data_IF_638318911316
#
_entry.id   IF_638318911316
#
_cell.length_a   1.000
_cell.length_b   1.000
_cell.length_c   1.000
_cell.angle_alpha   90.00
_cell.angle_beta   90.00
_cell.angle_gamma   90.00
#
_symmetry.space_group_name_H-M   'P 1'
#
loop_
_entity.id
_entity.type
_entity.pdbx_description
1 polymer ?
#
# COMPACT_ATOMS: atom_id res chain seq x y z
N UNK A 1 5.99 -17.56 9.50
CA UNK A 1 4.73 -16.60 9.65
C UNK A 1 6.05 -15.86 10.16
N UNK A 2 5.92 -14.54 9.95
CA UNK A 2 6.56 -13.58 10.61
C UNK A 2 5.99 -12.76 11.67
N UNK A 3 6.78 -12.30 12.90
CA UNK A 3 5.39 -12.04 13.89
C UNK A 3 4.92 -10.57 14.10
N UNK A 4 3.52 -10.03 14.62
CA UNK A 4 2.81 -9.50 14.26
C UNK A 4 3.79 -7.96 14.03
N UNK A 5 4.43 -7.62 15.22
CA UNK A 5 5.37 -6.95 15.32
C UNK A 5 6.45 -6.38 14.31
N UNK A 6 6.69 -7.20 13.12
CA UNK A 6 7.49 -6.62 12.70
C UNK A 6 6.79 -6.20 11.08
N UNK A 7 5.40 -6.74 11.40
CA UNK A 7 4.74 -5.99 10.15
C UNK A 7 4.38 -4.51 10.65
N UNK A 8 3.65 -4.31 11.77
CA UNK A 8 3.20 -3.03 12.28
C UNK A 8 4.78 -2.11 11.79
N UNK A 9 6.01 -2.70 12.41
CA UNK A 9 7.39 -2.16 12.23
C UNK A 9 7.63 -1.75 10.53
N UNK A 10 7.15 -2.58 9.36
CA UNK A 10 7.45 -2.53 8.36
C UNK A 10 6.23 -1.48 7.76
N UNK A 11 5.44 -1.44 8.14
CA UNK A 11 3.81 0.08 7.73
C UNK A 11 4.58 1.25 8.65
N UNK A 12 4.72 1.12 10.08
CA UNK A 12 5.39 2.39 10.24
C UNK A 12 6.71 3.08 9.80
N UNK A 13 7.54 2.10 9.10
CA UNK A 13 8.36 2.62 7.89
C UNK A 13 7.71 3.13 6.95
N UNK A 14 7.07 2.31 5.98
CA UNK A 14 6.86 2.92 4.64
C UNK A 14 5.51 4.07 5.50
N UNK A 15 4.93 4.33 6.10
CA UNK A 15 4.60 5.96 6.73
C UNK A 15 5.62 6.87 6.68
N UNK A 16 6.49 6.86 6.93
CA UNK A 16 7.70 7.95 6.54
C UNK A 16 8.10 7.67 8.39
N UNK A 17 8.50 6.71 9.01
CA UNK A 17 8.76 6.22 10.05
C UNK A 17 8.04 7.13 11.70
N UNK A 18 6.58 7.31 11.41
CA UNK A 18 6.03 7.74 11.99
C UNK A 18 5.18 6.67 13.28
N UNK A 19 5.20 7.65 14.25
CA UNK A 19 3.96 7.21 15.45
C UNK A 19 3.07 6.18 15.44
N UNK A 20 2.70 5.27 15.70
CA UNK A 20 1.52 4.73 15.69
C UNK A 20 0.21 5.22 15.85
N UNK A 21 -0.02 6.80 16.37
CA UNK A 21 -1.16 7.49 16.74
C UNK A 21 -1.27 8.25 15.29
N UNK A 22 0.36 8.36 14.96
CA UNK A 22 0.38 9.58 13.75
C UNK A 22 -0.30 8.49 12.60
N UNK A 23 0.38 8.14 12.38
CA UNK A 23 -0.24 6.88 11.54
C UNK A 23 -1.34 6.65 11.39
N UNK A 24 -2.10 6.12 12.49
CA UNK A 24 -3.71 6.27 12.42
C UNK A 24 -4.34 7.76 11.63
N UNK A 25 -3.80 8.57 12.18
CA UNK A 25 -4.51 10.01 11.73
C UNK A 25 -3.93 9.77 10.55
N UNK A 26 -3.21 9.55 9.95
CA UNK A 26 -2.78 9.76 8.65
C UNK A 26 -3.58 9.33 7.51
N UNK A 27 -3.41 7.33 8.14
CA UNK A 27 -4.40 7.07 7.39
C UNK A 27 -5.95 6.71 7.45
N UNK A 28 -6.18 7.45 8.46
CA UNK A 28 -7.78 7.94 8.17
C UNK A 28 -7.84 9.05 7.80
N UNK A 29 -7.00 9.97 7.81
CA UNK A 29 -7.45 11.26 6.94
C UNK A 29 -8.92 12.34 7.47
N UNK A 30 -9.38 12.28 6.15
CA UNK A 30 -10.75 12.87 5.81
C UNK A 30 -11.68 11.99 5.93
N UNK A 31 -11.41 10.90 5.35
CA UNK A 31 -12.21 9.37 5.18
C UNK A 31 -12.58 8.78 6.56
N UNK A 32 -12.08 9.04 7.60
CA UNK A 32 -12.37 8.53 9.06
C UNK A 32 -12.14 6.98 9.22
N UNK A 33 -12.52 6.42 9.41
CA UNK A 33 -13.01 5.19 9.94
C UNK A 33 -13.04 3.96 8.77
N UNK A 34 -13.62 4.65 6.74
CA UNK A 34 -13.63 4.25 5.77
C UNK A 34 -12.40 3.14 5.52
N UNK A 35 -11.22 3.80 5.92
CA UNK A 35 -10.50 3.23 5.00
C UNK A 35 -9.62 2.05 5.89
N UNK A 36 -9.21 2.98 7.47
CA UNK A 36 -8.47 2.19 8.29
C UNK A 36 -9.20 2.73 9.78
N UNK A 37 -9.38 1.51 10.55
CA UNK A 37 -10.07 1.71 11.82
C UNK A 37 -9.28 2.09 12.66
N UNK A 38 -9.06 1.37 13.95
CA UNK A 38 -8.09 2.01 14.87
C UNK A 38 -7.12 0.49 15.39
N UNK A 39 -5.78 1.90 15.91
CA UNK A 39 -4.84 0.40 16.33
C UNK A 39 -5.84 -0.54 17.22
N UNK A 40 -6.41 0.07 18.18
CA UNK A 40 -6.77 -0.60 19.46
C UNK A 40 -7.83 -1.91 18.81
N UNK A 41 -8.73 -1.65 17.83
CA UNK A 41 -9.08 -2.69 16.85
C UNK A 41 -8.76 -4.14 16.64
N UNK A 42 -7.17 -3.65 16.78
CA UNK A 42 -5.89 -4.98 16.15
C UNK A 42 -5.16 -5.04 17.08
N UNK A 43 -5.13 -4.57 18.77
CA UNK A 43 -3.61 -5.19 18.89
C UNK A 43 -3.92 -6.41 19.68
N UNK A 44 -5.49 -6.99 20.50
CA UNK A 44 -5.70 -7.84 20.39
C UNK A 44 -5.42 -8.97 19.67
N UNK A 45 -6.20 -8.62 17.82
CA UNK A 45 -6.09 -9.61 17.35
C UNK A 45 -4.41 -10.03 16.96
N UNK A 46 -3.64 -8.40 17.26
CA UNK A 46 -1.87 -8.81 17.26
C UNK A 46 -1.36 -9.10 18.17
N UNK A 47 -2.04 -9.95 19.32
CA UNK A 47 -1.41 -10.53 20.52
C UNK A 47 -0.21 -9.48 21.13
N UNK A 48 -0.86 -8.38 21.00
CA UNK A 48 -0.39 -7.61 21.91
C UNK A 48 -0.81 -7.46 23.09
N UNK A 49 -0.61 -6.97 24.56
CA UNK A 49 -0.78 -7.05 25.69
C UNK A 49 -2.20 -5.98 26.38
N UNK A 50 -2.62 -5.78 26.18
CA UNK A 50 -3.79 -4.55 26.31
C UNK A 50 -4.26 -4.36 28.08
N UNK A 51 -3.97 -3.29 28.82
CA UNK A 51 -3.88 -3.33 30.28
C UNK A 51 -5.21 -3.74 30.84
N UNK A 52 -6.09 -4.40 29.48
CA UNK A 52 -7.55 -4.75 30.69
C UNK A 52 -7.52 -6.06 29.85
N UNK A 53 -6.57 -7.11 29.56
CA UNK A 53 -6.66 -8.28 28.80
C UNK A 53 -4.89 -8.29 28.87
N UNK A 54 -4.24 -9.76 29.26
CA UNK A 54 -2.95 -10.18 29.27
C UNK A 54 -3.49 -11.24 28.35
N UNK A 55 -3.72 -11.10 26.96
CA UNK A 55 -3.90 -12.73 26.14
C UNK A 55 -2.18 -12.89 25.87
N UNK A 56 -2.14 -14.40 25.78
CA UNK A 56 -0.59 -15.28 25.51
C UNK A 56 -0.49 -14.61 23.88
N UNK A 57 0.85 -14.36 23.49
CA UNK A 57 0.71 -12.96 22.83
C UNK A 57 0.92 -14.37 21.43
N UNK A 58 0.31 -14.26 20.35
CA UNK A 58 -0.11 -14.72 19.28
C UNK A 58 1.72 -14.92 18.36
N UNK A 59 2.18 -16.30 18.43
CA UNK A 59 3.51 -16.71 17.97
C UNK A 59 2.79 -17.07 16.22
N UNK A 60 2.13 -16.57 15.88
CA UNK A 60 1.63 -16.76 14.31
C UNK A 60 0.58 -15.90 14.03
N UNK A 61 0.80 -15.38 12.88
CA UNK A 61 0.04 -14.04 11.86
C UNK A 61 -1.23 -14.90 11.66
N UNK A 62 -2.53 -14.46 11.94
CA UNK A 62 -4.21 -15.19 11.89
C UNK A 62 -4.68 -14.07 11.01
N UNK A 63 -6.10 -14.77 10.28
CA UNK A 63 -6.51 -13.94 8.87
C UNK A 63 -7.26 -12.54 9.41
N UNK A 64 -7.23 -12.72 10.59
CA UNK A 64 -7.93 -11.11 11.04
C UNK A 64 -6.84 -10.00 11.18
N UNK A 65 -5.44 -10.52 11.25
CA UNK A 65 -4.51 -9.97 11.50
C UNK A 65 -3.45 -9.48 9.61
N UNK A 66 -4.34 -10.74 9.03
CA UNK A 66 -3.64 -10.13 7.93
C UNK A 66 -5.03 -9.17 6.92
N UNK A 67 -6.15 -9.54 7.31
CA UNK A 67 -6.77 -8.50 6.84
C UNK A 67 -6.74 -7.35 7.35
N UNK A 68 -6.37 -7.06 8.95
CA UNK A 68 -6.12 -5.55 8.99
C UNK A 68 -5.03 -5.19 9.12
N UNK A 69 -3.77 -5.59 8.33
CA UNK A 69 -2.23 -4.95 7.68
C UNK A 69 -3.18 -4.84 6.17
N UNK A 70 -3.59 -5.38 5.35
CA UNK A 70 -4.36 -5.38 4.00
C UNK A 70 -5.08 -3.97 3.84
N UNK A 71 -5.97 -3.78 5.31
CA UNK A 71 -6.60 -2.26 5.35
C UNK A 71 -5.82 -1.58 5.26
N UNK A 72 -4.57 -1.46 6.41
CA UNK A 72 -3.62 -0.15 6.98
C UNK A 72 -3.12 -0.51 5.24
N UNK A 73 -2.36 -1.19 4.82
CA UNK A 73 -1.22 -0.90 3.53
C UNK A 73 -1.91 -0.98 2.36
N UNK A 74 -3.70 -1.03 2.00
CA UNK A 74 -4.42 0.23 0.80
C UNK A 74 -4.45 1.43 1.41
N UNK A 75 -4.74 1.42 3.19
CA UNK A 75 -4.74 3.19 3.56
C UNK A 75 -2.92 4.38 3.33
N UNK A 76 -2.53 3.32 3.19
CA UNK A 76 -1.12 3.66 3.11
C UNK A 76 -1.07 4.07 1.36
N UNK A 77 -1.44 3.27 0.49
CA UNK A 77 -1.70 3.55 -0.87
C UNK A 77 -2.14 4.57 -1.35
N UNK A 78 -2.83 4.69 -0.49
CA UNK A 78 -3.94 5.93 -1.39
C UNK A 78 -3.79 7.59 -0.55
N UNK A 79 -3.14 7.37 0.60
CA UNK A 79 -2.51 8.26 1.50
C UNK A 79 -0.74 8.56 0.86
N UNK A 80 -0.12 7.57 0.13
CA UNK A 80 0.99 7.97 -0.82
C UNK A 80 0.85 8.63 -1.98
N UNK A 81 -0.58 8.06 -2.55
CA UNK A 81 -1.10 8.50 -3.90
C UNK A 81 -1.14 9.93 -3.70
N UNK A 82 -2.07 10.38 -2.67
CA UNK A 82 -2.65 11.67 -2.65
C UNK A 82 -1.27 12.45 -2.52
N UNK A 83 -0.86 12.20 -1.60
CA UNK A 83 0.57 13.28 -1.20
C UNK A 83 1.98 13.34 -2.45
N UNK A 84 1.93 12.29 -2.94
CA UNK A 84 3.26 11.83 -3.55
C UNK A 84 3.20 12.40 -5.06
N UNK A 85 1.56 12.23 -6.13
CA UNK A 85 1.13 12.34 -7.24
C UNK A 85 0.10 13.09 -7.14
N UNK A 86 -0.50 13.51 -6.48
CA UNK A 86 -1.89 14.30 -6.75
C UNK A 86 -1.70 15.75 -5.65
N UNK A 87 -0.55 15.88 -4.95
CA UNK A 87 -0.12 17.19 -4.16
C UNK A 87 0.24 18.01 -5.41
N UNK A 88 -0.99 19.44 -4.72
CA UNK A 88 -1.10 20.26 -5.23
C UNK A 88 0.28 21.26 -5.82
N UNK A 89 0.89 21.32 -4.06
CA UNK A 89 2.65 21.39 -4.56
C UNK A 89 3.48 20.06 -4.77
N UNK A 90 4.18 19.90 -6.12
CA UNK A 90 5.06 19.11 -6.41
C UNK A 90 5.85 18.44 -5.54
N UNK A 91 5.18 17.01 -4.74
CA UNK A 91 6.57 16.70 -3.82
C UNK A 91 7.56 16.42 -4.16
N UNK A 92 8.92 16.47 -4.40
CA UNK A 92 10.16 16.21 -4.69
C UNK A 92 10.46 14.80 -4.71
N UNK A 93 10.97 14.05 -5.27
CA UNK A 93 11.13 12.63 -4.96
C UNK A 93 11.61 11.55 -3.77
N UNK A 94 12.49 12.50 -3.57
CA UNK A 94 13.30 12.10 -2.55
C UNK A 94 12.26 12.76 -1.14
N UNK A 95 11.41 13.08 -0.81
CA UNK A 95 10.52 13.41 0.00
C UNK A 95 9.03 12.09 -0.29
N UNK A 96 9.04 12.08 -1.09
CA UNK A 96 7.70 11.13 -1.58
C UNK A 96 7.65 9.43 -0.69
N UNK A 97 6.29 8.79 -0.44
CA UNK A 97 6.34 7.85 0.52
C UNK A 97 6.73 6.36 -0.02
N UNK A 98 6.11 6.48 -1.25
CA UNK A 98 5.99 5.07 -1.75
C UNK A 98 6.19 5.16 -3.44
N UNK A 99 5.63 6.35 -3.97
CA UNK A 99 5.48 6.49 -5.82
C UNK A 99 6.70 7.85 -6.28
N UNK A 100 8.14 7.39 -5.97
CA UNK A 100 9.63 7.54 -5.62
C UNK A 100 9.74 7.71 -7.40
N UNK A 101 8.73 8.02 -8.25
CA UNK A 101 8.56 8.25 -9.84
C UNK A 101 7.94 9.10 -10.35
N UNK A 102 8.37 9.64 -11.65
CA UNK A 102 7.40 10.82 -12.03
C UNK A 102 6.38 9.89 -12.78
N UNK A 103 5.13 10.19 -13.04
CA UNK A 103 3.91 9.32 -14.31
C UNK A 103 4.14 9.88 -15.10
N UNK A 104 4.41 9.55 -16.06
CA UNK A 104 4.56 10.03 -17.74
C UNK A 104 2.97 10.78 -18.07
N UNK A 105 2.66 11.84 -18.77
CA UNK A 105 1.03 12.20 -19.42
C UNK A 105 0.70 11.25 -20.57
N UNK A 106 -0.03 10.90 -20.53
CA UNK A 106 -0.78 10.10 -21.36
C UNK A 106 -0.97 8.31 -20.99
N UNK A 107 -0.76 7.55 -21.82
CA UNK A 107 -1.03 5.95 -21.88
C UNK A 107 0.26 5.73 -21.94
N UNK A 108 0.22 5.28 -20.53
CA UNK A 108 1.76 4.44 -20.00
C UNK A 108 1.60 3.06 -21.07
N UNK A 109 2.61 2.45 -21.70
CA UNK A 109 3.11 1.53 -22.05
C UNK A 109 3.89 0.27 -20.91
N UNK A 110 4.06 -0.46 -21.90
CA UNK A 110 5.14 -1.60 -20.76
C UNK A 110 6.17 -1.24 -20.83
N UNK A 111 6.86 -0.63 -21.35
CA UNK A 111 8.17 0.08 -21.40
C UNK A 111 8.59 1.15 -20.68
N UNK A 112 7.40 1.65 -20.28
CA UNK A 112 7.34 3.13 -19.41
C UNK A 112 6.51 2.67 -17.72
N UNK A 113 6.13 1.57 -18.60
CA UNK A 113 5.75 0.72 -16.43
C UNK A 113 6.60 0.43 -15.69
N UNK A 114 7.38 -0.22 -16.37
CA UNK A 114 8.28 -1.46 -15.54
C UNK A 114 9.42 -0.51 -15.02
N UNK A 115 10.06 0.11 -15.53
CA UNK A 115 11.01 1.39 -14.07
C UNK A 115 10.24 1.79 -13.33
N UNK A 116 9.28 2.30 -13.15
CA UNK A 116 8.31 2.23 -11.99
C UNK A 116 7.56 1.26 -11.34
N UNK A 117 7.90 0.31 -11.80
CA UNK A 117 7.23 -0.85 -11.10
C UNK A 117 8.05 -1.75 -10.57
N UNK A 118 9.34 -1.34 -10.99
CA UNK A 118 10.93 -1.31 -10.10
C UNK A 118 10.81 -0.41 -9.15
N UNK A 119 10.37 0.48 -9.08
CA UNK A 119 10.49 1.36 -8.00
C UNK A 119 9.82 0.90 -6.40
N UNK A 120 8.41 0.80 -6.93
CA UNK A 120 7.61 -0.12 -5.84
C UNK A 120 8.19 -1.42 -5.54
N UNK A 121 8.46 -2.22 -6.31
CA UNK A 121 8.98 -3.48 -6.25
C UNK A 121 9.89 -3.61 -5.40
N UNK A 122 10.87 -3.25 -5.34
CA UNK A 122 12.10 -2.59 -4.73
C UNK A 122 11.30 -2.10 -3.15
N UNK A 123 10.58 -1.49 -2.91
CA UNK A 123 10.37 -0.75 -2.11
C UNK A 123 8.98 -1.69 -1.07
N UNK A 124 8.46 -2.40 -1.92
CA UNK A 124 7.63 -3.68 -0.87
C UNK A 124 8.20 -4.79 -0.77
N UNK A 125 9.32 -5.13 -1.82
CA UNK A 125 9.81 -6.73 -1.70
C UNK A 125 11.14 -7.00 -1.51
N UNK A 126 11.68 -5.36 -1.44
CA UNK A 126 13.22 -4.99 -0.90
C UNK A 126 14.84 -5.77 -2.12
N UNK A 127 13.79 -5.87 -3.08
CA UNK A 127 14.51 -6.31 -4.19
C UNK A 127 14.26 -5.98 -5.90
N UNK A 128 14.68 -6.16 -7.18
CA UNK A 128 14.77 -5.59 -8.01
C UNK A 128 13.67 -6.52 -8.99
N UNK A 129 12.36 -6.10 -9.45
CA UNK A 129 11.55 -7.22 -9.82
C UNK A 129 12.26 -7.91 -11.21
N UNK A 130 13.37 -7.53 -11.88
CA UNK A 130 13.56 -8.17 -12.90
C UNK A 130 14.45 -9.58 -12.43
N UNK A 131 14.19 -9.92 -10.65
CA UNK A 131 14.42 -10.74 -10.18
C UNK A 131 13.23 -11.91 -9.92
N UNK A 132 12.34 -11.23 -9.90
CA UNK A 132 11.25 -11.65 -9.58
C UNK A 132 10.81 -13.16 -10.38
N UNK A 133 10.22 -14.18 -9.94
CA UNK A 133 9.92 -15.55 -11.03
C UNK A 133 8.68 -15.29 -11.21
N UNK A 134 8.80 -15.72 -12.75
CA UNK A 134 7.26 -15.90 -13.54
C UNK A 134 6.77 -14.34 -14.03
N UNK A 135 7.36 -13.41 -15.17
CA UNK A 135 6.66 -12.40 -15.75
C UNK A 135 5.53 -11.89 -14.69
N UNK A 136 6.34 -11.41 -13.49
CA UNK A 136 5.84 -10.61 -12.82
C UNK A 136 5.34 -9.00 -13.20
N UNK A 137 6.29 -8.12 -14.10
CA UNK A 137 6.04 -6.79 -14.41
C UNK A 137 4.64 -7.23 -15.30
N UNK A 138 4.68 -7.86 -15.94
CA UNK A 138 3.83 -8.42 -16.97
C UNK A 138 2.36 -8.41 -16.13
N UNK A 139 2.42 -9.64 -15.23
CA UNK A 139 0.96 -9.17 -14.79
C UNK A 139 0.40 -8.59 -13.83
N UNK A 140 1.71 -7.29 -13.00
CA UNK A 140 1.49 -6.01 -12.48
C UNK A 140 0.65 -4.96 -13.53
N UNK A 141 1.41 -4.64 -14.64
CA UNK A 141 1.55 -4.02 -15.93
C UNK A 141 -0.42 -3.88 -17.10
N UNK A 142 -0.61 -5.84 -16.65
CA UNK A 142 -1.89 -5.99 -17.09
C UNK A 142 -2.73 -5.73 -15.98
N UNK A 143 -2.75 -5.49 -14.41
CA UNK A 143 -3.38 -4.81 -13.74
C UNK A 143 -3.95 -3.54 -13.70
N UNK A 144 -2.92 -2.97 -13.98
CA UNK A 144 -2.85 -1.05 -14.10
C UNK A 144 -3.73 -1.08 -15.28
N UNK A 145 -3.50 -1.79 -16.30
CA UNK A 145 -4.10 -1.62 -17.71
C UNK A 145 -5.76 -2.21 -17.67
N UNK A 146 -5.98 -3.18 -16.77
CA UNK A 146 -7.22 -3.33 -16.59
C UNK A 146 -7.72 -2.48 -15.26
N UNK A 147 -7.54 -1.87 -14.57
CA UNK A 147 -7.94 -0.72 -13.84
C UNK A 147 -8.10 0.31 -14.42
N UNK A 148 -7.23 1.34 -15.04
CA UNK A 148 -7.28 2.18 -15.89
C UNK A 148 -8.23 1.97 -16.93
N UNK A 149 -8.53 0.81 -17.69
CA UNK A 149 -9.90 0.96 -18.54
C UNK A 149 -11.24 0.85 -18.04
N UNK A 150 -10.95 0.07 -16.69
CA UNK A 150 -12.56 0.37 -15.73
C UNK A 150 -13.05 1.61 -15.36
N UNK A 151 -11.61 2.34 -15.01
CA UNK A 151 -11.89 3.61 -14.68
C UNK A 151 -12.37 4.40 -15.46
N UNK A 152 -12.26 4.38 -16.65
CA UNK A 152 -12.37 5.78 -17.95
C UNK A 152 -14.01 4.85 -18.42
N UNK A 153 -14.56 3.44 -18.29
CA UNK A 153 -15.57 3.61 -18.96
C UNK A 153 -17.08 4.65 -18.44
N UNK A 154 -17.73 5.45 -19.54
CA UNK A 154 -19.11 5.89 -19.38
C UNK A 154 -20.23 5.76 -18.04
N UNK A 155 -19.97 6.47 -17.23
CA UNK A 155 -20.76 5.92 -16.02
C UNK A 155 -20.29 5.48 -14.87
N UNK A 156 -19.00 5.02 -15.05
CA UNK A 156 -18.28 4.39 -14.00
C UNK A 156 -18.31 5.00 -12.91
N UNK A 157 -18.03 3.94 -11.87
CA UNK A 157 -18.39 4.83 -10.08
C UNK A 157 -17.50 5.73 -10.16
N UNK A 158 -17.96 6.88 -9.11
CA UNK A 158 -17.18 8.44 -9.09
C UNK A 158 -16.03 8.00 -8.27
N UNK A 159 -14.97 7.94 -9.11
CA UNK A 159 -13.62 7.72 -8.34
C UNK A 159 -13.25 9.29 -7.71
N UNK A 160 -12.64 9.12 -6.28
CA UNK A 160 -11.15 10.20 -6.27
C UNK A 160 -10.14 10.55 -7.17
N UNK A 161 -9.73 9.55 -7.87
CA UNK A 161 -8.21 9.20 -8.48
C UNK A 161 -8.84 9.28 -9.89
N UNK A 162 -7.82 9.80 -10.85
CA UNK A 162 -8.17 9.27 -12.34
C UNK A 162 -7.96 8.39 -12.32
N UNK A 163 -8.08 7.77 -13.75
CA UNK A 163 -8.24 6.57 -14.29
C UNK A 163 -6.49 5.98 -13.86
N UNK A 164 -5.55 6.98 -14.35
CA UNK A 164 -4.00 6.76 -14.35
C UNK A 164 -3.33 6.20 -12.45
N UNK A 165 -4.26 7.35 -12.09
CA UNK A 165 -3.94 7.24 -10.36
C UNK A 165 -4.41 6.13 -9.65
N UNK A 166 -6.10 6.07 -10.06
CA UNK A 166 -6.46 4.31 -9.73
C UNK A 166 -5.26 3.20 -10.01
N UNK A 167 -4.91 3.43 -11.22
CA UNK A 167 -3.89 2.35 -11.84
C UNK A 167 -2.87 1.82 -10.95
N UNK A 168 -1.81 3.18 -10.69
CA UNK A 168 -0.72 3.17 -9.57
C UNK A 168 -1.16 2.82 -8.17
N UNK A 169 -2.46 3.40 -8.04
CA UNK A 169 -2.82 3.00 -6.85
C UNK A 169 -2.94 1.19 -6.80
N UNK A 170 -4.35 0.67 -7.18
CA UNK A 170 -4.36 -0.95 -7.43
C UNK A 170 -2.77 -1.51 -7.59
N UNK A 171 -1.37 -1.32 -8.41
CA UNK A 171 -0.38 -1.84 -8.40
C UNK A 171 0.57 -2.29 -6.91
N UNK A 172 0.11 -0.79 -6.24
CA UNK A 172 0.77 -1.00 -4.98
C UNK A 172 -0.42 -1.45 -3.87
N UNK A 173 -1.54 -1.56 -3.78
CA UNK A 173 -2.46 -2.73 -3.38
C UNK A 173 -2.10 -4.03 -3.60
N UNK A 174 -1.81 -4.56 -5.08
CA UNK A 174 -1.24 -5.58 -5.58
C UNK A 174 -0.40 -6.26 -4.66
N UNK A 175 0.57 -5.45 -4.28
CA UNK A 175 1.93 -5.51 -3.83
C UNK A 175 2.10 -5.60 -1.99
N UNK A 176 1.21 -4.92 -1.36
CA UNK A 176 0.53 -4.91 -0.40
C UNK A 176 0.02 -6.05 0.08
N UNK A 177 -0.67 -6.84 -0.94
CA UNK A 177 -0.91 -8.64 -1.05
C UNK A 177 -0.46 -9.73 -1.23
N UNK A 178 0.76 -9.00 -1.50
CA UNK A 178 1.52 -10.03 -2.24
C UNK A 178 2.33 -10.88 -0.66
N UNK A 179 2.48 -12.13 -1.22
CA UNK A 179 2.43 -13.54 -0.25
C UNK A 179 4.21 -12.82 0.16
N UNK A 180 5.08 -12.37 -0.97
CA UNK A 180 6.11 -12.26 -0.27
C UNK A 180 6.62 -10.88 0.70
N UNK A 181 4.86 -10.18 0.36
CA UNK A 181 5.11 -9.37 1.49
C UNK A 181 5.45 -9.52 2.72
N UNK A 182 4.50 -10.31 2.90
CA UNK A 182 4.58 -11.31 4.24
C UNK A 182 5.30 -12.07 4.66
N UNK A 183 6.44 -11.97 4.32
CA UNK A 183 7.51 -12.17 4.42
C UNK A 183 8.89 -11.65 5.38
N UNK A 184 8.30 -10.39 5.33
CA UNK A 184 9.40 -9.24 5.40
C UNK A 184 8.75 -8.25 6.93
#
# INVERSE_FOLDING_TARGET
>A
MPPAEAYVRTYLQLFGGLAPAEVQARARGADGAALFDAWEDYLAALGFPDHRLDPPRGTQTNSLMMAAFERLGIALCDRALKHDLKSKKPVRLGDRLIFAFDVPAGRLDAAAFAPRFDVLHRTFLSYPARLAPGGRAAAFFALYEATVARHAVPGAAASRFTPSEAGWAAVCYGLVRHPEFHLY
#
